data_IF_342277166927
#
_entry.id   IF_342277166927
#
_cell.length_a   1.000
_cell.length_b   1.000
_cell.length_c   1.000
_cell.angle_alpha   90.00
_cell.angle_beta   90.00
_cell.angle_gamma   90.00
#
_symmetry.space_group_name_H-M   'P 1'
#
loop_
_entity.id
_entity.type
_entity.pdbx_description
1 polymer ?
#
# COMPACT_ATOMS: atom_id res chain seq x y z
N UNK A 1 -1.45 -16.05 -40.10
CA UNK A 1 -0.58 -17.12 -38.85
C UNK A 1 -0.67 -16.27 -37.41
N UNK A 2 -1.70 -16.57 -37.12
CA UNK A 2 -2.17 -15.95 -35.53
C UNK A 2 -0.69 -16.35 -34.49
N UNK A 3 1.00 -16.02 -34.58
CA UNK A 3 1.20 -16.07 -33.52
C UNK A 3 0.96 -15.46 -31.89
N UNK A 4 0.78 -16.43 -31.10
CA UNK A 4 0.24 -16.40 -29.71
C UNK A 4 1.69 -16.07 -29.17
N UNK A 5 2.09 -14.96 -28.63
CA UNK A 5 3.47 -14.91 -28.39
C UNK A 5 3.07 -15.20 -26.30
N UNK A 6 3.15 -16.71 -25.99
CA UNK A 6 2.76 -16.89 -24.30
C UNK A 6 4.62 -16.33 -24.00
N UNK A 7 4.35 -15.71 -22.94
CA UNK A 7 5.58 -14.95 -21.84
C UNK A 7 5.30 -16.36 -20.75
N UNK A 8 6.45 -17.47 -20.54
CA UNK A 8 6.41 -18.16 -20.10
C UNK A 8 6.11 -18.22 -18.42
N UNK A 9 7.06 -16.81 -17.99
CA UNK A 9 7.53 -16.16 -16.90
C UNK A 9 6.76 -15.24 -16.47
N UNK A 10 6.01 -16.31 -14.70
CA UNK A 10 4.95 -15.90 -14.08
C UNK A 10 5.57 -14.18 -13.63
N UNK A 11 4.79 -13.18 -13.69
CA UNK A 11 5.07 -11.56 -13.52
C UNK A 11 4.33 -11.40 -12.13
N UNK A 12 5.42 -10.54 -11.29
CA UNK A 12 4.74 -9.97 -10.16
C UNK A 12 5.18 -8.66 -10.23
N UNK A 13 4.70 -7.89 -11.25
CA UNK A 13 4.59 -6.27 -11.03
C UNK A 13 3.59 -6.28 -11.99
N UNK A 14 2.32 -5.17 -11.23
CA UNK A 14 1.10 -4.81 -12.32
C UNK A 14 1.53 -3.71 -13.13
N UNK A 15 3.04 -3.03 -13.23
CA UNK A 15 3.24 -2.12 -14.27
C UNK A 15 3.94 -2.72 -15.56
N UNK A 16 4.11 -4.16 -15.22
CA UNK A 16 4.56 -4.72 -16.11
C UNK A 16 3.37 -5.54 -17.09
N UNK A 17 2.81 -5.84 -16.35
CA UNK A 17 1.44 -6.93 -16.90
C UNK A 17 1.08 -5.42 -17.55
N UNK A 18 0.55 -4.50 -16.91
CA UNK A 18 -0.27 -3.18 -17.93
C UNK A 18 0.72 -3.37 -19.22
N UNK A 19 2.17 -2.57 -19.05
CA UNK A 19 2.78 -2.84 -20.28
C UNK A 19 2.22 -3.60 -21.30
N UNK A 20 2.72 -4.94 -21.00
CA UNK A 20 2.12 -5.77 -21.78
C UNK A 20 0.40 -6.16 -22.74
N UNK A 21 -0.09 -5.47 -22.08
CA UNK A 21 -1.35 -5.54 -21.99
C UNK A 21 -2.33 -4.36 -22.68
N UNK A 22 -1.28 -3.64 -22.49
CA UNK A 22 -1.10 -1.49 -23.49
C UNK A 22 -0.33 -2.57 -24.82
N UNK A 23 0.84 -3.04 -24.78
CA UNK A 23 1.51 -3.71 -26.11
C UNK A 23 0.78 -4.33 -27.30
N UNK A 24 -0.27 -5.38 -26.41
CA UNK A 24 -0.96 -6.59 -26.75
C UNK A 24 -2.32 -5.69 -28.05
N UNK A 25 -2.62 -5.13 -26.88
CA UNK A 25 -3.76 -3.47 -27.64
C UNK A 25 -3.60 -2.68 -28.68
N UNK A 26 -2.29 -1.89 -28.70
CA UNK A 26 -1.65 -1.37 -29.70
C UNK A 26 -1.69 -2.08 -31.34
N UNK A 27 -1.02 -3.32 -31.12
CA UNK A 27 -0.35 -4.54 -31.78
C UNK A 27 -1.59 -5.11 -32.53
N UNK A 28 -3.08 -5.06 -31.75
CA UNK A 28 -4.05 -5.52 -32.29
C UNK A 28 -4.01 -7.13 -31.85
N UNK A 29 -3.08 -7.60 -31.40
CA UNK A 29 -2.33 -8.77 -31.09
C UNK A 29 -3.20 -9.56 -29.50
N UNK A 30 -3.72 -10.40 -29.70
CA UNK A 30 -4.29 -11.36 -28.01
C UNK A 30 -3.24 -11.69 -27.10
N UNK A 31 -3.30 -11.36 -25.87
CA UNK A 31 -2.30 -11.25 -25.05
C UNK A 31 -2.94 -11.93 -23.80
N UNK A 32 -1.88 -13.04 -23.02
CA UNK A 32 -2.01 -13.88 -22.09
C UNK A 32 -0.81 -13.56 -20.92
N UNK A 33 -1.47 -13.10 -19.60
CA UNK A 33 -0.37 -12.74 -18.67
C UNK A 33 -0.65 -13.62 -17.75
N UNK A 34 0.39 -14.47 -17.30
CA UNK A 34 0.30 -15.45 -16.27
C UNK A 34 1.12 -14.38 -14.56
N UNK A 35 0.50 -14.33 -13.31
CA UNK A 35 1.09 -14.06 -12.51
C UNK A 35 1.06 -14.48 -11.64
N UNK A 36 2.56 -14.71 -10.70
CA UNK A 36 3.05 -15.59 -9.71
C UNK A 36 1.67 -15.44 -8.60
N UNK A 37 1.17 -14.10 -8.13
CA UNK A 37 -0.09 -13.64 -7.23
C UNK A 37 -0.92 -12.56 -8.02
N UNK A 38 -2.22 -12.55 -7.87
CA UNK A 38 -2.52 -11.52 -8.31
C UNK A 38 -1.94 -10.08 -7.98
N UNK A 39 -1.72 -9.47 -8.73
CA UNK A 39 -1.55 -8.00 -8.67
C UNK A 39 -2.58 -6.81 -9.02
N UNK A 40 -2.47 -5.80 -8.88
CA UNK A 40 -3.16 -4.81 -8.93
C UNK A 40 -3.70 -4.86 -10.18
N UNK A 41 -5.11 -4.64 -10.90
CA UNK A 41 -5.89 -4.88 -12.04
C UNK A 41 -6.62 -3.41 -12.25
N UNK A 42 -6.10 -2.85 -11.94
CA UNK A 42 -6.64 -0.78 -12.57
C UNK A 42 -6.61 -1.01 -14.00
N UNK A 43 -5.94 -1.48 -14.68
CA UNK A 43 -5.67 -1.33 -16.46
C UNK A 43 -6.71 -1.76 -16.69
N UNK A 44 -6.83 -3.32 -16.26
CA UNK A 44 -7.54 -4.43 -16.61
C UNK A 44 -9.25 -3.82 -16.35
N UNK A 45 -9.38 -3.13 -15.70
CA UNK A 45 -10.87 -2.72 -15.12
C UNK A 45 -10.99 -1.50 -16.11
N UNK A 46 -10.20 -0.47 -16.24
CA UNK A 46 -10.53 0.59 -17.57
C UNK A 46 -10.29 0.48 -18.67
N UNK A 47 -9.53 -1.13 -18.66
CA UNK A 47 -9.79 -1.43 -20.36
C UNK A 47 -10.88 -1.95 -20.63
N UNK A 48 -11.71 -2.88 -19.83
CA UNK A 48 -12.93 -3.35 -19.95
C UNK A 48 -14.43 -1.88 -19.65
N UNK A 49 -13.76 -0.99 -18.98
CA UNK A 49 -15.01 0.35 -19.50
C UNK A 49 -15.09 0.38 -20.22
N UNK A 50 -13.37 0.74 -21.11
CA UNK A 50 -13.47 1.47 -22.25
C UNK A 50 -14.34 0.01 -23.70
N UNK A 51 -14.51 -1.02 -23.31
CA UNK A 51 -15.36 -1.67 -24.05
C UNK A 51 -14.24 -2.77 -24.11
N UNK A 52 -13.06 -2.75 -24.15
CA UNK A 52 -11.85 -4.07 -24.52
C UNK A 52 -12.69 -5.54 -23.91
N UNK A 53 -12.48 -6.38 -24.33
CA UNK A 53 -12.47 -8.17 -23.95
C UNK A 53 -11.33 -7.89 -22.99
N UNK A 54 -11.26 -8.12 -21.89
CA UNK A 54 -10.33 -8.61 -20.54
C UNK A 54 -10.97 -9.39 -20.14
N UNK A 55 -10.37 -10.96 -19.62
CA UNK A 55 -10.77 -11.75 -18.81
C UNK A 55 -10.15 -12.11 -18.06
N UNK A 56 -10.21 -12.14 -16.55
CA UNK A 56 -9.63 -12.55 -15.53
C UNK A 56 -9.55 -13.91 -14.61
N UNK A 57 -8.79 -15.42 -14.98
CA UNK A 57 -9.15 -16.85 -14.72
C UNK A 57 -7.86 -16.58 -13.28
N UNK A 58 -8.08 -16.21 -12.01
CA UNK A 58 -7.31 -16.64 -11.09
C UNK A 58 -6.14 -15.71 -11.30
N UNK A 59 -5.15 -16.12 -11.29
CA UNK A 59 -3.73 -15.62 -11.98
C UNK A 59 -3.56 -15.44 -13.41
N UNK A 60 -4.37 -15.22 -13.86
CA UNK A 60 -4.47 -15.37 -15.77
C UNK A 60 -4.89 -14.07 -15.74
N UNK A 61 -4.60 -13.29 -16.88
CA UNK A 61 -5.31 -12.16 -17.74
C UNK A 61 -5.18 -12.58 -18.76
N UNK A 62 -6.13 -12.68 -20.36
CA UNK A 62 -6.32 -12.45 -21.40
C UNK A 62 -6.75 -11.09 -21.76
N UNK A 63 -6.00 -10.67 -22.62
CA UNK A 63 -6.24 -9.40 -23.58
C UNK A 63 -6.93 -10.02 -25.05
N UNK A 64 -7.78 -9.76 -25.26
CA UNK A 64 -8.80 -9.60 -27.17
C UNK A 64 -8.44 -8.32 -27.54
N UNK A 65 -7.94 -8.10 -28.67
CA UNK A 65 -7.56 -6.60 -28.99
C UNK A 65 -8.59 -5.87 -29.47
N UNK A 66 -9.26 -5.22 -29.01
CA UNK A 66 -10.51 -4.13 -29.72
C UNK A 66 -9.85 -3.14 -30.86
N UNK A 67 -10.96 -2.89 -32.06
CA UNK A 67 -10.47 -2.48 -33.13
C UNK A 67 -10.75 -0.76 -32.37
N UNK A 68 -11.54 0.05 -31.36
CA UNK A 68 -12.04 0.73 -31.07
C UNK A 68 -12.07 0.75 -29.34
N UNK A 69 -11.80 1.77 -28.63
CA UNK A 69 -12.06 2.27 -27.68
C UNK A 69 -13.40 3.05 -27.19
N UNK A 70 -14.21 3.10 -26.16
CA UNK A 70 -14.62 4.02 -25.93
C UNK A 70 -14.46 4.78 -24.90
N UNK A 71 -14.65 6.31 -25.18
CA UNK A 71 -13.80 7.09 -24.10
C UNK A 71 -15.04 6.89 -22.97
N UNK A 72 -14.28 7.52 -21.91
CA UNK A 72 -14.69 7.01 -20.44
C UNK A 72 -14.96 8.47 -19.98
N UNK A 73 -15.76 8.67 -18.91
CA UNK A 73 -15.09 9.59 -18.14
C UNK A 73 -15.23 9.02 -16.91
N UNK A 74 -14.05 9.78 -16.01
CA UNK A 74 -13.85 9.16 -14.73
C UNK A 74 -13.71 10.33 -13.54
N UNK A 75 -13.91 9.95 -12.24
CA UNK A 75 -13.46 10.83 -11.25
C UNK A 75 -12.40 9.62 -10.95
N UNK A 76 -10.69 10.12 -10.51
CA UNK A 76 -10.06 9.47 -9.92
C UNK A 76 -10.24 9.63 -8.63
N UNK A 77 -10.38 8.38 -8.07
CA UNK A 77 -10.07 7.86 -6.20
C UNK A 77 -9.29 8.75 -5.84
N UNK A 78 -9.07 8.82 -4.71
CA UNK A 78 -8.04 9.06 -3.95
C UNK A 78 -6.72 7.32 -3.63
N UNK A 79 -5.74 7.82 -3.32
CA UNK A 79 -4.92 6.98 -3.27
C UNK A 79 -5.10 6.05 -1.86
N UNK A 80 -5.10 4.63 -2.04
CA UNK A 80 -5.13 4.41 -0.65
C UNK A 80 -3.84 4.02 0.32
N UNK A 81 -3.18 4.10 -0.78
CA UNK A 81 -1.60 4.33 -0.19
C UNK A 81 -1.27 5.17 0.75
N UNK A 82 -1.68 6.76 -0.08
CA UNK A 82 -1.54 7.81 0.98
C UNK A 82 -2.99 7.71 2.13
N UNK A 83 -3.90 7.23 1.60
CA UNK A 83 -4.85 7.44 3.16
C UNK A 83 -4.40 6.31 4.14
N UNK A 84 -3.40 5.52 3.60
CA UNK A 84 -3.16 3.99 4.68
C UNK A 84 -2.45 5.04 6.03
N UNK A 85 -1.21 6.06 5.33
CA UNK A 85 -1.05 7.21 6.79
C UNK A 85 -1.82 7.97 7.58
N UNK A 86 -2.74 8.70 7.48
CA UNK A 86 -4.18 8.48 7.89
C UNK A 86 -5.00 8.16 9.00
N UNK A 87 -5.29 7.12 8.05
CA UNK A 87 -5.73 5.40 9.17
C UNK A 87 -4.71 5.12 10.28
N UNK A 88 -3.27 5.14 9.87
CA UNK A 88 -2.86 4.47 10.92
C UNK A 88 -2.98 5.67 11.88
N UNK A 89 -2.43 6.60 11.41
CA UNK A 89 -2.47 7.85 12.56
C UNK A 89 -3.99 8.17 13.64
N UNK A 90 -4.83 7.81 12.69
CA UNK A 90 -6.44 7.74 12.97
C UNK A 90 -6.42 6.59 14.54
N UNK A 91 -5.40 5.47 13.74
CA UNK A 91 -5.88 4.40 14.80
C UNK A 91 -5.18 4.43 16.36
N UNK A 92 -4.31 5.26 16.31
CA UNK A 92 -2.98 5.27 17.01
C UNK A 92 -3.20 6.30 17.40
N UNK A 93 -4.40 7.71 17.30
CA UNK A 93 -4.59 8.62 18.17
C UNK A 93 -4.89 8.35 19.90
N UNK A 94 -5.36 8.90 20.42
CA UNK A 94 -6.04 8.12 22.25
C UNK A 94 -7.97 8.97 22.25
N UNK A 95 -7.97 9.82 21.17
CA UNK A 95 -9.59 9.99 20.73
C UNK A 95 -9.54 10.73 19.63
N UNK A 96 -10.91 10.78 19.50
CA UNK A 96 -11.43 11.63 17.70
C UNK A 96 -11.98 10.59 16.86
N UNK A 97 -12.07 11.16 15.84
CA UNK A 97 -12.75 10.51 14.51
C UNK A 97 -12.49 11.14 13.43
N UNK A 98 -11.49 10.43 12.19
CA UNK A 98 -11.09 10.73 10.99
C UNK A 98 -11.92 10.00 9.46
N UNK A 99 -12.66 11.00 8.95
CA UNK A 99 -13.34 10.56 7.72
C UNK A 99 -12.08 11.18 6.81
N UNK A 100 -12.39 10.00 5.32
CA UNK A 100 -11.33 10.48 4.53
C UNK A 100 -12.22 9.75 3.32
N UNK A 101 -12.33 10.68 2.49
CA UNK A 101 -13.52 10.51 1.15
C UNK A 101 -13.01 10.18 0.14
N UNK A 102 -13.77 9.75 -0.82
CA UNK A 102 -13.18 9.46 -2.40
C UNK A 102 -11.87 8.59 -2.54
N UNK A 103 -11.70 7.66 -1.19
CA UNK A 103 -11.01 6.41 -1.33
C UNK A 103 -10.84 5.62 -2.64
N UNK A 104 -10.04 4.92 -3.00
CA UNK A 104 -9.76 3.32 -4.11
C UNK A 104 -10.15 2.48 -2.78
N UNK A 105 -11.45 1.61 -3.48
CA UNK A 105 -11.77 0.81 -2.29
C UNK A 105 -11.51 -0.54 -3.53
N UNK A 106 -10.57 -0.61 -4.14
CA UNK A 106 -10.03 -2.21 -5.00
C UNK A 106 -9.69 -3.14 -4.05
N UNK A 107 -9.92 -4.49 -3.80
CA UNK A 107 -9.06 -5.07 -3.56
C UNK A 107 -8.15 -5.27 -3.53
N UNK A 108 -7.81 -5.07 -4.75
CA UNK A 108 -5.58 -5.46 -4.87
C UNK A 108 -5.21 -4.34 -4.07
N UNK A 109 -5.64 -3.47 -3.43
CA UNK A 109 -4.85 -1.85 -2.87
C UNK A 109 -5.63 -2.21 -1.68
N UNK A 110 -6.70 -2.51 -1.25
CA UNK A 110 -6.93 -2.45 0.64
C UNK A 110 -6.18 -3.35 1.86
N UNK A 111 -5.62 -4.42 1.23
CA UNK A 111 -4.30 -4.88 1.90
C UNK A 111 -4.40 -4.58 3.13
N UNK A 112 -3.63 -3.17 3.50
CA UNK A 112 -3.25 -2.75 4.78
C UNK A 112 -4.77 -2.23 5.67
N UNK A 113 -5.87 -1.19 5.04
CA UNK A 113 -6.96 -1.83 5.65
C UNK A 113 -7.37 -3.05 5.91
N UNK A 114 -7.34 -4.36 5.36
CA UNK A 114 -7.67 -5.47 5.68
C UNK A 114 -6.72 -6.13 7.12
N UNK A 115 -5.54 -5.70 6.72
CA UNK A 115 -4.31 -5.79 7.82
C UNK A 115 -4.58 -5.29 9.40
N UNK A 116 -5.06 -3.67 9.01
CA UNK A 116 -5.08 -3.17 10.58
C UNK A 116 -6.74 -3.45 11.18
N UNK A 117 -7.63 -3.63 10.29
CA UNK A 117 -8.89 -4.63 10.84
C UNK A 117 -8.36 -5.54 11.80
N UNK A 118 -8.03 -6.61 11.21
CA UNK A 118 -7.30 -7.62 12.11
C UNK A 118 -6.47 -7.67 13.09
N UNK A 119 -5.39 -6.12 13.17
CA UNK A 119 -4.91 -5.80 13.97
C UNK A 119 -6.08 -5.06 15.47
N UNK A 120 -7.37 -5.23 14.47
CA UNK A 120 -8.52 -4.61 16.14
C UNK A 120 -8.55 -3.12 15.42
N UNK A 121 -8.38 -2.18 14.77
CA UNK A 121 -8.05 -0.96 14.27
C UNK A 121 -10.43 -0.90 14.12
N UNK A 122 -10.60 0.23 14.36
CA UNK A 122 -12.26 0.43 14.03
C UNK A 122 -12.00 1.29 13.08
N UNK A 123 -11.99 0.13 11.74
CA UNK A 123 -12.40 0.87 10.42
C UNK A 123 -13.89 1.09 10.20
N UNK A 124 -14.25 1.70 9.15
CA UNK A 124 -16.04 1.03 8.73
C UNK A 124 -15.66 1.72 6.97
N UNK A 125 -16.31 1.40 6.27
CA UNK A 125 -15.75 1.48 4.66
C UNK A 125 -17.61 1.40 4.11
N UNK A 126 -17.83 3.06 3.68
CA UNK A 126 -19.16 3.18 3.13
C UNK A 126 -18.77 2.97 1.51
N UNK A 127 -19.57 2.43 0.58
CA UNK A 127 -19.15 2.47 -0.41
C UNK A 127 -19.96 3.18 -1.50
N UNK A 128 -18.77 4.46 -2.27
CA UNK A 128 -19.83 5.05 -3.15
C UNK A 128 -19.90 4.66 -4.40
N UNK A 129 -20.31 5.57 -5.23
CA UNK A 129 -20.58 5.28 -6.85
C UNK A 129 -18.98 4.98 -7.56
N UNK A 130 -19.07 3.29 -7.99
CA UNK A 130 -18.18 3.11 -8.75
C UNK A 130 -18.70 3.87 -10.29
N UNK A 131 -17.23 4.60 -10.54
CA UNK A 131 -16.96 5.68 -11.88
C UNK A 131 -15.74 4.65 -12.85
N UNK A 132 -16.42 4.03 -13.69
CA UNK A 132 -14.79 3.50 -14.61
C UNK A 132 -14.49 2.53 -14.31
N UNK A 133 -14.98 1.28 -13.03
CA UNK A 133 -14.39 -0.05 -12.91
C UNK A 133 -14.18 -0.14 -11.70
N UNK A 134 -13.08 1.10 -10.61
CA UNK A 134 -12.94 1.14 -9.55
C UNK A 134 -13.83 1.61 -8.62
N UNK A 135 -14.08 0.80 -7.41
CA UNK A 135 -15.00 0.97 -6.26
C UNK A 135 -13.92 2.08 -5.99
N UNK A 136 -14.88 2.94 -5.26
CA UNK A 136 -14.45 4.23 -4.13
C UNK A 136 -15.01 4.37 -3.27
N UNK A 137 -14.97 4.96 -1.76
CA UNK A 137 -15.71 5.18 -0.66
C UNK A 137 -15.16 5.74 0.13
N UNK A 138 -16.13 6.25 1.20
CA UNK A 138 -15.54 7.11 2.30
C UNK A 138 -15.04 6.12 3.30
N UNK A 139 -13.80 6.36 3.91
CA UNK A 139 -13.37 5.23 5.55
C UNK A 139 -12.98 6.02 6.47
N UNK A 140 -13.90 5.54 7.47
CA UNK A 140 -14.35 6.40 8.62
C UNK A 140 -13.10 5.49 9.40
N UNK A 141 -12.44 5.93 10.33
CA UNK A 141 -11.35 5.75 11.45
C UNK A 141 -11.59 5.77 13.04
N UNK A 142 -11.36 5.08 13.86
CA UNK A 142 -11.54 5.87 15.17
C UNK A 142 -10.47 5.16 15.72
N UNK A 143 -9.92 5.77 16.80
CA UNK A 143 -8.69 4.82 17.47
C UNK A 143 -9.69 3.72 18.36
N UNK A 144 -8.45 2.68 18.65
CA UNK A 144 -8.76 1.03 19.01
C UNK A 144 -7.35 0.70 19.55
N UNK A 145 -7.89 -0.34 20.61
CA UNK A 145 -6.86 -0.98 21.29
C UNK A 145 -6.35 -2.24 20.13
N UNK A 146 -5.18 -2.14 19.55
CA UNK A 146 -4.61 -2.95 18.66
C UNK A 146 -3.99 -4.02 19.19
N UNK A 147 -3.49 -5.11 18.42
CA UNK A 147 -2.96 -6.21 18.96
C UNK A 147 -2.26 -7.11 17.44
N UNK A 148 -1.14 -7.63 17.70
CA UNK A 148 -0.13 -8.12 16.72
C UNK A 148 -0.99 -8.94 15.80
N UNK A 149 -0.38 -9.36 15.06
CA UNK A 149 -0.40 -9.94 13.68
C UNK A 149 0.69 -10.75 12.98
N UNK A 150 0.36 -11.80 12.48
CA UNK A 150 1.37 -12.19 11.31
C UNK A 150 0.89 -11.71 9.46
N UNK A 151 2.21 -11.36 9.26
CA UNK A 151 1.28 -11.17 7.76
C UNK A 151 2.40 -12.06 6.72
N UNK A 152 1.50 -12.64 5.81
CA UNK A 152 2.57 -13.71 5.18
C UNK A 152 2.43 -13.46 3.95
N UNK A 153 3.60 -14.31 2.95
CA UNK A 153 3.74 -14.14 1.52
C UNK A 153 2.65 -13.56 0.67
N UNK A 154 1.49 -14.78 0.85
CA UNK A 154 -0.30 -14.51 0.36
C UNK A 154 -0.28 -13.03 0.03
N UNK A 155 0.35 -12.44 0.88
CA UNK A 155 -0.80 -11.28 1.69
C UNK A 155 0.01 -10.15 0.79
N UNK A 156 1.24 -9.82 0.99
CA UNK A 156 2.46 -8.94 0.84
C UNK A 156 1.99 -8.29 -0.28
N UNK A 157 1.66 -9.15 -1.93
CA UNK A 157 1.20 -8.35 -3.12
C UNK A 157 0.08 -6.64 -2.78
N UNK A 158 -0.77 -7.42 -2.17
CA UNK A 158 -2.07 -6.24 -1.81
C UNK A 158 -1.56 -4.93 -0.86
N UNK A 159 -0.47 -5.16 -0.15
CA UNK A 159 0.00 -4.32 0.79
C UNK A 159 1.54 -3.97 1.23
N UNK A 160 2.17 -4.34 0.01
CA UNK A 160 3.87 -4.45 -0.05
C UNK A 160 4.44 -2.99 0.54
N UNK A 161 3.53 -1.96 0.09
CA UNK A 161 4.03 -0.50 0.10
C UNK A 161 3.95 0.22 1.03
N UNK A 162 2.48 -0.95 2.04
CA UNK A 162 2.49 -0.02 3.55
C UNK A 162 3.51 -0.94 4.44
N UNK A 163 4.02 -2.07 4.48
CA UNK A 163 4.23 -2.67 5.06
C UNK A 163 5.25 -2.17 6.21
N UNK A 164 6.67 -0.79 6.02
CA UNK A 164 7.08 -0.26 6.79
C UNK A 164 6.22 0.67 7.27
N UNK A 165 4.72 1.14 6.97
CA UNK A 165 3.78 2.01 8.10
C UNK A 165 3.24 0.88 9.35
N UNK A 166 3.25 -0.41 8.75
CA UNK A 166 2.43 -1.42 9.71
C UNK A 166 3.80 -1.61 10.84
N UNK A 167 5.03 -1.56 10.42
CA UNK A 167 6.48 -1.69 11.20
C UNK A 167 5.87 -0.39 12.06
N UNK A 168 5.85 0.73 11.77
CA UNK A 168 5.61 1.91 12.67
C UNK A 168 4.61 1.76 13.76
N UNK A 169 3.35 1.29 13.01
CA UNK A 169 2.29 1.12 14.25
C UNK A 169 2.18 0.10 14.56
N UNK A 170 2.97 -1.36 14.55
CA UNK A 170 3.30 -1.89 15.65
C UNK A 170 4.22 -1.20 16.65
N UNK A 171 5.19 -0.35 16.16
CA UNK A 171 6.10 -0.36 17.13
C UNK A 171 5.20 1.40 17.75
N UNK A 172 4.70 1.95 17.69
CA UNK A 172 3.78 2.82 18.18
C UNK A 172 2.93 2.48 19.27
N UNK A 173 1.87 1.30 18.87
CA UNK A 173 1.02 0.41 19.79
C UNK A 173 1.90 -0.55 20.56
N UNK A 174 3.32 -0.63 20.39
CA UNK A 174 3.49 -1.30 21.32
C UNK A 174 3.57 -2.97 21.50
N UNK A 175 3.19 -3.45 20.56
CA UNK A 175 2.41 -4.85 20.26
C UNK A 175 3.43 -5.44 19.24
N UNK A 176 3.26 -7.00 19.29
CA UNK A 176 4.41 -8.05 18.20
C UNK A 176 3.77 -8.02 16.91
N UNK A 177 4.60 -7.66 16.13
CA UNK A 177 4.15 -8.23 14.74
C UNK A 177 5.27 -9.07 14.03
N UNK A 178 5.02 -10.03 13.31
CA UNK A 178 6.06 -11.03 12.32
C UNK A 178 5.58 -10.52 10.81
N UNK A 179 6.58 -10.21 10.06
CA UNK A 179 6.30 -9.90 8.58
C UNK A 179 7.27 -11.14 7.67
N UNK A 180 6.49 -11.82 6.90
CA UNK A 180 7.68 -12.90 6.04
C UNK A 180 7.27 -12.88 4.50
N UNK A 181 8.28 -13.62 3.57
CA UNK A 181 7.65 -13.67 2.13
C UNK A 181 7.73 -11.91 1.33
N UNK A 182 8.32 -11.30 2.40
CA UNK A 182 9.06 -9.32 1.47
C UNK A 182 9.53 -9.11 0.95
N UNK A 183 10.29 -10.38 0.39
CA UNK A 183 11.95 -10.14 -0.14
C UNK A 183 11.89 -9.22 -0.94
N UNK A 184 10.91 -8.77 -2.04
CA UNK A 184 11.07 -7.65 -2.87
C UNK A 184 10.66 -6.36 -2.55
N UNK A 185 10.50 -6.17 -1.20
CA UNK A 185 11.22 -5.03 -0.17
C UNK A 185 12.60 -4.01 -0.32
N UNK A 186 13.54 -5.46 -0.26
CA UNK A 186 14.97 -5.02 -0.55
C UNK A 186 15.38 -4.61 -1.63
N UNK A 187 14.59 -4.80 -2.76
CA UNK A 187 15.10 -4.29 -4.39
C UNK A 187 14.16 -3.02 -4.60
N UNK A 188 13.14 -2.07 -3.64
CA UNK A 188 12.74 -1.12 -4.18
C UNK A 188 13.23 -0.06 -4.06
N UNK A 189 13.06 0.85 -3.84
CA UNK A 189 13.45 2.51 -3.74
C UNK A 189 14.84 2.51 -2.78
N UNK A 190 14.89 1.23 -1.36
CA UNK A 190 16.00 1.20 -0.80
C UNK A 190 15.46 -0.04 -0.40
N UNK A 191 16.86 -0.95 -0.02
CA UNK A 191 16.07 -1.55 1.10
C UNK A 191 15.10 -1.63 2.21
N UNK A 192 14.06 -1.51 1.70
CA UNK A 192 12.81 -0.84 3.27
C UNK A 192 13.16 -2.07 4.21
N UNK A 193 13.73 -3.28 4.25
CA UNK A 193 13.70 -4.33 5.19
C UNK A 193 14.83 -3.51 6.36
N UNK A 194 16.04 -3.74 5.60
CA UNK A 194 17.29 -2.97 6.90
C UNK A 194 16.37 -1.59 7.06
N UNK A 195 16.51 -0.86 5.93
CA UNK A 195 16.28 0.83 6.59
C UNK A 195 14.95 1.21 7.88
N UNK A 196 13.72 0.21 7.30
CA UNK A 196 12.72 0.25 8.55
C UNK A 196 13.47 -0.48 9.90
N UNK A 197 14.10 -1.57 10.10
CA UNK A 197 14.21 -1.89 11.27
C UNK A 197 15.52 -1.50 11.72
N UNK A 198 16.79 -0.74 11.23
CA UNK A 198 17.56 0.45 11.82
C UNK A 198 16.78 1.30 12.34
N UNK A 199 16.11 2.07 11.50
CA UNK A 199 15.37 3.26 11.84
C UNK A 199 14.48 2.87 13.23
N UNK A 200 13.71 1.74 13.21
CA UNK A 200 13.31 1.40 14.25
C UNK A 200 14.04 1.65 15.37
N UNK A 201 15.35 0.43 15.71
CA UNK A 201 15.89 0.81 16.23
C UNK A 201 16.68 2.09 16.98
N UNK A 202 17.20 2.56 15.60
CA UNK A 202 17.60 4.09 15.94
C UNK A 202 16.74 4.82 17.20
N UNK A 203 15.19 4.91 17.00
CA UNK A 203 14.59 5.58 17.77
C UNK A 203 14.08 4.81 18.91
N UNK A 204 14.67 3.76 19.25
CA UNK A 204 14.44 2.60 20.64
C UNK A 204 13.43 1.86 20.25
N UNK A 205 12.98 1.74 19.46
CA UNK A 205 11.48 0.35 19.40
C UNK A 205 12.51 -0.99 19.33
N UNK A 206 12.61 -2.42 19.36
CA UNK A 206 12.49 -2.85 19.42
C UNK A 206 11.90 -4.00 18.15
N UNK A 207 13.08 -4.30 17.05
CA UNK A 207 13.05 -4.66 15.37
C UNK A 207 14.08 -5.74 15.47
N UNK A 208 13.70 -6.51 14.68
CA UNK A 208 14.50 -7.72 13.80
C UNK A 208 14.32 -8.15 12.54
N UNK A 209 15.72 -8.47 11.71
CA UNK A 209 15.52 -8.40 10.41
C UNK A 209 15.57 -9.66 9.77
N UNK A 210 14.54 -9.79 9.21
CA UNK A 210 14.34 -11.75 9.07
C UNK A 210 15.20 -11.74 7.25
N UNK A 211 15.76 -12.70 6.68
CA UNK A 211 15.78 -12.85 5.31
C UNK A 211 14.47 -12.27 4.19
N UNK A 212 13.45 -12.20 4.28
CA UNK A 212 12.73 -12.06 3.19
C UNK A 212 11.57 -11.18 4.15
N UNK A 213 11.75 -10.16 5.36
CA UNK A 213 10.91 -9.83 6.49
C UNK A 213 11.06 -9.16 7.47
N UNK A 214 11.00 -8.95 8.24
CA UNK A 214 10.95 -8.17 9.69
C UNK A 214 10.20 -8.43 11.02
N UNK A 215 10.24 -8.46 11.79
CA UNK A 215 9.81 -8.57 13.03
C UNK A 215 9.97 -7.34 14.15
N UNK A 216 8.75 -6.90 14.75
CA UNK A 216 8.62 -5.67 15.64
C UNK A 216 8.14 -6.50 16.92
N UNK A 217 9.26 -6.19 17.93
CA UNK A 217 8.64 -6.59 19.35
C UNK A 217 7.93 -5.72 20.45
N UNK A 218 6.66 -5.87 20.90
CA UNK A 218 5.76 -4.70 20.94
C UNK A 218 6.48 -4.65 22.81
N UNK A 219 6.62 -3.39 22.78
CA UNK A 219 6.84 -2.70 23.77
C UNK A 219 6.07 -0.97 23.97
N UNK A 220 5.17 -0.62 24.69
CA UNK A 220 4.85 0.33 24.68
C UNK A 220 5.43 1.02 25.81
N UNK A 221 6.44 2.30 24.93
CA UNK A 221 7.41 3.45 25.59
C UNK A 221 7.05 4.46 24.39
N UNK A 222 7.63 5.75 24.83
CA UNK A 222 8.18 6.62 23.87
C UNK A 222 9.08 6.25 23.25
N UNK A 223 9.06 6.86 22.10
CA UNK A 223 10.02 6.54 20.86
C UNK A 223 11.06 7.86 20.77
N UNK A 224 11.93 7.70 20.72
CA UNK A 224 12.47 9.42 20.25
C UNK A 224 14.24 8.71 19.45
N UNK A 225 14.56 10.10 18.85
CA UNK A 225 15.78 9.75 18.03
C UNK A 225 15.51 10.73 16.43
N UNK A 226 16.78 10.44 15.73
CA UNK A 226 16.50 10.64 14.54
C UNK A 226 16.43 9.12 13.09
N UNK A 227 15.83 9.26 12.33
CA UNK A 227 15.32 8.67 11.37
C UNK A 227 16.28 9.27 10.19
N UNK A 228 16.90 8.17 9.47
CA UNK A 228 17.44 8.16 8.17
C UNK A 228 16.55 7.16 7.43
N UNK A 229 15.08 8.45 5.98
CA UNK A 229 14.83 7.66 5.46
C UNK A 229 15.59 7.47 4.00
N UNK A 230 16.60 7.16 4.16
CA UNK A 230 17.32 7.01 2.72
C UNK A 230 16.56 7.26 1.39
N UNK A 231 16.39 8.55 1.66
CA UNK A 231 15.62 9.10 0.20
C UNK A 231 14.18 8.42 -0.13
N UNK A 232 14.07 7.04 0.56
CA UNK A 232 12.60 6.60 0.55
C UNK A 232 11.53 7.28 1.22
N UNK A 233 10.60 8.09 0.41
CA UNK A 233 9.50 8.61 0.96
C UNK A 233 8.61 7.70 1.52
N UNK A 234 8.56 6.63 1.54
CA UNK A 234 7.50 5.65 2.36
C UNK A 234 7.64 5.36 3.67
N UNK A 235 9.34 5.18 4.12
CA UNK A 235 9.79 5.33 5.02
C UNK A 235 9.40 6.31 5.85
N UNK A 236 10.11 7.86 5.86
CA UNK A 236 10.04 8.84 5.83
C UNK A 236 8.34 9.46 6.79
N UNK A 237 7.52 9.42 5.59
CA UNK A 237 5.68 9.23 5.73
C UNK A 237 5.79 8.22 7.10
N UNK A 238 5.90 6.85 7.01
CA UNK A 238 5.87 5.95 8.47
C UNK A 238 6.52 6.66 9.55
N UNK A 239 7.67 6.63 9.76
CA UNK A 239 8.09 7.37 10.59
C UNK A 239 7.60 8.90 11.02
N UNK A 240 6.77 10.02 10.31
CA UNK A 240 6.42 10.93 10.29
C UNK A 240 4.99 10.28 11.05
N UNK A 241 4.24 9.50 10.47
CA UNK A 241 3.33 9.27 11.18
C UNK A 241 3.02 8.29 13.00
N UNK A 242 4.41 7.57 13.14
CA UNK A 242 5.34 7.15 14.24
C UNK A 242 5.39 8.20 15.05
N UNK A 243 6.00 9.84 14.62
CA UNK A 243 6.46 10.78 15.12
C UNK A 243 5.34 11.62 15.57
N UNK A 244 4.30 11.46 15.02
CA UNK A 244 2.65 12.04 15.22
C UNK A 244 1.85 11.97 16.55
N UNK A 245 2.27 10.29 16.71
CA UNK A 245 1.84 10.04 17.84
C UNK A 245 2.10 10.02 19.26
N UNK A 246 1.21 10.10 20.18
CA UNK A 246 1.34 10.50 21.49
C UNK A 246 2.57 10.43 22.27
N UNK A 247 3.39 11.09 23.18
CA UNK A 247 4.60 10.81 23.29
C UNK A 247 5.96 11.02 22.64
N UNK A 248 6.08 10.26 21.57
CA UNK A 248 7.05 10.02 20.84
C UNK A 248 7.80 11.72 19.96
N UNK A 249 9.12 11.47 19.97
CA UNK A 249 9.98 12.32 19.31
C UNK A 249 10.68 12.13 18.78
N UNK A 250 10.13 11.83 17.64
CA UNK A 250 11.02 11.68 16.17
C UNK A 250 11.85 12.57 15.12
N UNK A 251 12.90 12.79 14.80
CA UNK A 251 13.41 13.79 13.85
C UNK A 251 13.54 13.05 12.38
N UNK A 252 13.26 13.28 11.24
CA UNK A 252 13.17 12.96 10.13
C UNK A 252 14.42 13.53 9.55
N UNK A 253 15.33 13.17 8.96
CA UNK A 253 16.29 13.79 8.22
C UNK A 253 15.48 13.62 6.37
N UNK A 254 15.79 14.86 5.76
CA UNK A 254 15.41 14.71 4.33
C UNK A 254 13.99 14.71 4.26
N UNK A 255 13.36 15.25 5.23
CA UNK A 255 11.63 14.93 4.62
C UNK A 255 11.37 15.38 3.90
N UNK A 256 11.68 16.48 2.80
CA UNK A 256 11.01 16.89 1.85
C UNK A 256 11.11 15.60 0.10
N UNK A 257 12.13 14.19 0.99
CA UNK A 257 11.49 12.80 -0.08
C UNK A 257 10.11 12.69 -0.12
N UNK A 258 9.49 13.23 0.88
CA UNK A 258 8.01 13.05 0.33
C UNK A 258 7.43 13.77 -0.64
N UNK A 259 7.85 14.91 -1.32
CA UNK A 259 7.62 15.43 -1.76
C UNK A 259 7.44 14.64 -3.58
N UNK A 260 8.14 13.55 -3.83
CA UNK A 260 7.95 12.65 -4.91
C UNK A 260 6.62 12.12 -5.09
N UNK A 261 6.08 11.67 -3.89
CA UNK A 261 4.58 11.12 -4.42
C UNK A 261 3.87 12.07 -3.60
N UNK A 262 4.01 12.64 -2.50
CA UNK A 262 2.92 13.39 -1.85
C UNK A 262 3.49 15.19 -1.15
N UNK A 263 3.40 15.65 -1.79
CA UNK A 263 3.80 17.12 -1.73
C UNK A 263 3.62 17.63 -0.47
N UNK A 264 2.16 17.57 -0.36
CA UNK A 264 1.31 18.08 0.97
C UNK A 264 1.02 17.31 2.18
N UNK A 265 1.73 16.45 2.05
CA UNK A 265 1.86 15.52 3.30
C UNK A 265 2.49 16.08 4.62
N UNK A 266 3.30 16.89 4.87
CA UNK A 266 3.67 17.63 6.34
C UNK A 266 2.83 18.29 6.81
N UNK A 267 2.06 19.15 5.79
CA UNK A 267 1.00 19.70 6.41
C UNK A 267 -0.28 19.20 6.50
N UNK A 268 -0.32 17.96 5.83
CA UNK A 268 -1.79 17.45 6.46
C UNK A 268 -1.90 16.54 7.38
N UNK A 269 -0.48 15.92 7.52
CA UNK A 269 -0.12 15.40 8.84
C UNK A 269 -0.36 16.46 10.07
N UNK A 270 0.02 17.42 9.84
CA UNK A 270 -0.06 18.53 11.05
C UNK A 270 -1.17 18.90 10.98
N UNK A 271 -2.04 19.17 10.42
CA UNK A 271 -3.32 19.35 10.40
C UNK A 271 -4.74 18.13 10.96
N UNK A 272 -4.13 17.38 10.94
CA UNK A 272 -4.82 15.80 11.37
C UNK A 272 -4.71 15.61 12.17
N UNK A 273 -3.16 15.64 13.00
CA UNK A 273 -2.48 15.40 14.54
C UNK A 273 -2.76 16.30 15.50
N UNK A 274 -3.38 17.54 14.98
CA UNK A 274 -3.74 18.88 15.89
C UNK A 274 -4.97 18.63 16.72
#
# INVERSE_FOLDING_TARGET
>A
MTGVQTCALPISSAQVKSAILLAGLVSAVEVRVTEAARSRDHTERMLRAMGVDVENDRNQVCLRPARRLIPIEMDVPADPSSAAFFVALAALANDGELTLAEVCLNPTRTGFMEAMKRMGADISEKAGVNKAGDASGTVLVRPASLHGIRITGAEVPALIDELPLIACVAAGAGIDIEITGASELRVKESDRINAVVQNLRAVGASAEELPDGLRVSGRRRDLSGTVDPRGDHRIAMAFGVLSAASGNRINIMNPECVAVSYPGFWEDLRRVAA
#
